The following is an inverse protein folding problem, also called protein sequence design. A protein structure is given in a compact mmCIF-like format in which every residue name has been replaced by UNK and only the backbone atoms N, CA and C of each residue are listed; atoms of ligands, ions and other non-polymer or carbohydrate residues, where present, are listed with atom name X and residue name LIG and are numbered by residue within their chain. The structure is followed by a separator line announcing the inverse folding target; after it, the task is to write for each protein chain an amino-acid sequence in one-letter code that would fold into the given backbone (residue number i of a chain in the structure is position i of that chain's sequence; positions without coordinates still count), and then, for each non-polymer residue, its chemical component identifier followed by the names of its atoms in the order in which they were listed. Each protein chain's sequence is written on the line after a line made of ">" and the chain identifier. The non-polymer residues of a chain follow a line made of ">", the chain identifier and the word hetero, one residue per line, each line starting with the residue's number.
data_IF_124954176584
#
_entry.id   IF_124954176584
#
_cell.length_a   1.000
_cell.length_b   1.000
_cell.length_c   1.000
_cell.angle_alpha   90.00
_cell.angle_beta   90.00
_cell.angle_gamma   90.00
#
_symmetry.space_group_name_H-M   'P 1'
#
loop_
_entity.id
_entity.type
_entity.pdbx_description
1 polymer ?
#
# COMPACT_ATOMS: atom_id res chain seq x y z
N UNK A 1 1.32 -27.00 25.68
CA UNK A 1 2.16 -26.74 26.23
C UNK A 1 3.16 -25.51 25.46
N UNK A 2 3.14 -24.12 26.79
CA UNK A 2 3.96 -23.12 26.59
C UNK A 2 5.37 -23.29 26.52
N UNK A 3 6.03 -22.60 25.85
CA UNK A 3 7.28 -23.03 25.73
C UNK A 3 8.15 -22.43 27.17
N UNK A 4 8.81 -23.19 27.81
CA UNK A 4 9.80 -22.82 28.81
C UNK A 4 10.48 -21.10 28.86
N UNK A 5 9.77 -20.22 29.36
CA UNK A 5 10.69 -18.82 29.43
C UNK A 5 11.98 -19.25 30.28
N UNK A 6 13.01 -19.56 29.48
CA UNK A 6 14.28 -19.03 30.25
C UNK A 6 14.42 -18.25 31.06
N UNK A 7 14.03 -17.75 32.09
CA UNK A 7 14.50 -16.43 33.16
C UNK A 7 15.93 -16.54 32.82
N UNK A 8 16.51 -15.14 31.79
CA UNK A 8 18.06 -15.36 31.93
C UNK A 8 18.38 -14.24 33.50
N UNK A 9 18.89 -15.30 33.97
CA UNK A 9 19.25 -14.38 35.65
C UNK A 9 20.11 -13.34 35.16
N UNK A 10 19.77 -11.89 35.84
CA UNK A 10 20.52 -10.80 35.84
C UNK A 10 21.43 -10.97 35.86
N UNK A 11 22.75 -11.49 36.97
CA UNK A 11 23.54 -11.37 37.75
C UNK A 11 24.38 -12.04 36.11
N UNK A 12 23.76 -12.73 35.46
CA UNK A 12 24.69 -13.20 33.86
C UNK A 12 24.77 -12.32 32.96
N UNK A 13 24.01 -11.05 33.02
CA UNK A 13 23.79 -10.31 31.94
C UNK A 13 25.54 -9.24 32.02
N UNK A 14 26.13 -9.55 31.45
CA UNK A 14 27.24 -9.14 30.93
C UNK A 14 27.09 -7.94 29.67
N UNK A 15 27.34 -7.07 30.14
CA UNK A 15 27.38 -5.60 29.88
C UNK A 15 28.59 -5.38 29.24
N UNK A 16 28.17 -4.92 27.04
CA UNK A 16 29.34 -4.99 26.58
C UNK A 16 30.53 -3.49 26.52
N UNK A 17 31.60 -3.95 26.96
CA UNK A 17 32.26 -3.10 27.17
C UNK A 17 32.82 -2.50 25.35
N UNK A 18 32.70 -2.52 24.09
CA UNK A 18 32.62 -1.44 23.49
C UNK A 18 31.57 -1.40 22.37
N UNK A 19 31.27 -0.17 22.34
CA UNK A 19 29.78 -0.07 21.50
C UNK A 19 29.72 -0.76 20.14
N UNK A 20 28.47 -0.88 19.98
CA UNK A 20 28.35 -1.39 18.66
C UNK A 20 28.78 -0.79 17.28
N UNK A 21 29.41 -1.67 16.47
CA UNK A 21 29.83 -0.37 15.20
C UNK A 21 28.68 0.00 14.91
N UNK A 22 28.96 1.67 14.38
CA UNK A 22 28.10 2.85 13.99
C UNK A 22 27.62 2.33 12.59
N UNK A 23 26.69 2.05 12.70
CA UNK A 23 25.80 1.19 11.19
C UNK A 23 26.19 2.76 10.63
N UNK A 24 26.53 2.05 8.58
CA UNK A 24 26.61 3.14 7.62
C UNK A 24 25.44 3.98 7.38
N UNK A 25 25.25 4.94 7.17
CA UNK A 25 23.77 5.78 6.90
C UNK A 25 23.07 5.02 5.73
N UNK A 26 22.23 4.73 5.77
CA UNK A 26 21.28 4.16 4.26
C UNK A 26 21.20 5.18 3.51
N UNK A 27 21.21 4.79 2.09
CA UNK A 27 20.85 6.12 0.62
C UNK A 27 19.37 6.09 1.49
N UNK A 28 18.90 7.04 0.83
CA UNK A 28 17.34 7.98 1.09
C UNK A 28 16.70 7.03 0.35
N UNK A 29 15.55 6.03 0.14
CA UNK A 29 14.69 5.47 -0.45
C UNK A 29 13.81 6.24 -0.65
N UNK A 30 13.50 6.24 -2.44
CA UNK A 30 12.35 6.75 -3.43
C UNK A 30 11.02 6.50 -2.34
N UNK A 31 10.28 7.45 -2.33
CA UNK A 31 8.77 7.15 -1.80
C UNK A 31 7.47 7.13 -2.98
N UNK A 32 6.59 6.24 -3.15
CA UNK A 32 5.56 6.30 -3.98
C UNK A 32 4.05 5.57 -3.17
N UNK A 33 3.50 6.90 -3.55
CA UNK A 33 1.97 6.87 -3.13
C UNK A 33 1.14 6.70 -4.14
N UNK A 34 0.48 5.18 -3.68
CA UNK A 34 -0.45 4.82 -4.82
C UNK A 34 -2.18 4.50 -3.78
N UNK A 35 -3.21 4.62 -4.75
CA UNK A 35 -4.74 5.14 -4.20
C UNK A 35 -5.65 4.09 -5.33
N UNK A 36 -6.46 3.25 -5.10
CA UNK A 36 -7.51 2.77 -5.58
C UNK A 36 -8.53 3.11 -5.79
N UNK A 37 -9.95 3.39 -6.65
CA UNK A 37 -11.33 3.44 -6.85
C UNK A 37 -12.24 1.95 -7.31
N UNK A 38 -12.79 1.90 -6.49
CA UNK A 38 -13.59 0.54 -6.24
C UNK A 38 -15.31 0.49 -6.91
N UNK A 39 -15.55 0.04 -8.06
CA UNK A 39 -16.90 -0.63 -7.98
C UNK A 39 -17.29 -1.89 -8.00
N UNK A 40 -18.60 -1.89 -7.32
CA UNK A 40 -18.75 -3.37 -6.38
C UNK A 40 -18.09 -4.13 -5.55
N UNK A 41 -17.03 -3.09 -4.92
CA UNK A 41 -15.61 -3.57 -3.97
C UNK A 41 -14.78 -4.32 -4.94
N UNK A 42 -14.69 -4.55 -5.92
CA UNK A 42 -13.77 -4.49 -6.51
C UNK A 42 -12.68 -3.35 -7.52
N UNK A 43 -11.49 -3.21 -7.41
CA UNK A 43 -10.88 -2.59 -7.92
C UNK A 43 -11.15 -2.10 -9.56
N UNK A 44 -11.31 -0.82 -9.74
CA UNK A 44 -11.57 -0.56 -10.98
C UNK A 44 -11.09 0.83 -11.55
N UNK A 45 -9.68 1.32 -10.91
CA UNK A 45 -8.67 1.90 -11.04
C UNK A 45 -7.90 1.86 -9.95
N UNK A 46 -6.78 1.99 -10.61
CA UNK A 46 -5.38 2.34 -9.35
C UNK A 46 -4.47 3.12 -9.94
N UNK A 47 -4.03 4.03 -8.91
CA UNK A 47 -3.05 4.70 -9.57
C UNK A 47 -1.65 4.92 -8.66
N UNK A 48 -0.90 5.71 -9.12
CA UNK A 48 0.40 5.68 -8.56
C UNK A 48 0.89 7.85 -8.88
N UNK A 49 1.25 8.58 -7.44
CA UNK A 49 1.12 9.80 -7.48
C UNK A 49 2.19 10.39 -8.41
N UNK A 50 2.96 10.16 -9.36
CA UNK A 50 3.52 10.80 -10.03
C UNK A 50 2.49 10.86 -11.38
N UNK A 51 1.14 10.05 -11.21
CA UNK A 51 0.24 9.98 -12.83
C UNK A 51 0.30 8.95 -13.58
N UNK A 52 0.80 7.68 -13.03
CA UNK A 52 0.90 6.68 -13.72
C UNK A 52 -0.65 5.60 -13.22
N UNK A 53 -1.37 5.27 -14.29
CA UNK A 53 -2.47 4.77 -13.44
C UNK A 53 -2.99 3.47 -14.42
N UNK A 54 -4.09 2.43 -13.87
CA UNK A 54 -4.64 1.57 -14.49
C UNK A 54 -6.29 1.93 -14.80
N UNK A 55 -6.80 2.02 -15.68
CA UNK A 55 -8.30 1.70 -15.92
C UNK A 55 -9.02 0.18 -16.05
N UNK A 56 -9.71 -0.09 -15.44
CA UNK A 56 -10.25 -1.55 -15.84
C UNK A 56 -9.21 -2.75 -15.64
N UNK A 57 -8.50 -2.75 -14.51
CA UNK A 57 -7.38 -3.60 -15.08
C UNK A 57 -8.09 -5.10 -14.97
N UNK A 58 -7.45 -6.11 -15.43
CA UNK A 58 -7.21 -7.87 -14.85
C UNK A 58 -6.24 -7.20 -13.65
N UNK A 59 -6.31 -8.93 -13.03
CA UNK A 59 -5.26 -8.54 -12.32
C UNK A 59 -3.78 -8.90 -12.18
N UNK A 60 -3.80 -9.21 -13.45
CA UNK A 60 -2.33 -9.71 -14.13
C UNK A 60 -1.52 -7.95 -14.49
N UNK A 61 -2.60 -7.13 -14.83
CA UNK A 61 -1.87 -5.76 -14.78
C UNK A 61 -1.99 -5.02 -13.78
N UNK A 62 -2.59 -5.17 -12.97
CA UNK A 62 -2.36 -4.64 -11.65
C UNK A 62 -1.32 -5.42 -10.89
N UNK A 63 -0.84 -6.51 -11.15
CA UNK A 63 0.15 -7.12 -10.22
C UNK A 63 1.08 -6.75 -11.24
N UNK A 64 1.19 -6.57 -12.43
CA UNK A 64 2.35 -6.26 -12.79
C UNK A 64 2.81 -4.67 -12.99
N UNK A 65 1.46 -3.94 -12.33
CA UNK A 65 1.74 -2.58 -12.62
C UNK A 65 2.46 -2.21 -10.78
N UNK A 66 1.83 -2.87 -10.15
CA UNK A 66 2.02 -2.63 -8.56
C UNK A 66 4.05 -3.79 -8.62
N UNK A 67 4.05 -4.22 -9.54
CA UNK A 67 5.78 -4.58 -9.40
C UNK A 67 6.70 -4.32 -10.40
N UNK A 68 6.34 -2.90 -10.94
CA UNK A 68 6.91 -2.33 -11.75
C UNK A 68 8.44 -1.67 -11.12
N UNK A 69 9.99 -1.89 -12.20
CA UNK A 69 10.87 -2.10 -11.35
C UNK A 69 11.36 -0.55 -10.90
N UNK A 70 10.61 0.37 -10.65
CA UNK A 70 11.32 1.45 -10.19
C UNK A 70 10.16 1.26 -8.60
N UNK A 71 9.57 0.36 -8.51
CA UNK A 71 8.95 0.60 -6.77
C UNK A 71 9.62 -1.07 -6.23
N UNK A 72 10.47 -1.01 -6.77
CA UNK A 72 11.81 -2.14 -6.34
C UNK A 72 12.60 -1.60 -5.75
N UNK A 73 12.57 -1.66 -3.80
CA UNK A 73 13.47 -1.01 -2.95
C UNK A 73 12.86 -0.10 -2.58
N UNK A 74 11.92 0.44 -3.13
CA UNK A 74 11.34 1.79 -2.45
C UNK A 74 10.80 1.89 -1.37
N UNK A 75 10.15 2.97 -0.56
CA UNK A 75 9.10 3.11 0.00
C UNK A 75 7.65 3.21 -0.51
N UNK A 76 6.69 2.22 -1.10
CA UNK A 76 5.86 2.03 -1.57
C UNK A 76 4.44 2.21 -0.19
N UNK A 77 3.52 3.10 -0.34
CA UNK A 77 2.81 3.51 0.50
C UNK A 77 1.06 3.56 0.11
N UNK A 78 0.28 3.37 0.70
CA UNK A 78 -1.50 3.81 0.51
C UNK A 78 -1.67 3.89 1.71
N UNK A 79 -2.84 4.63 1.48
CA UNK A 79 -3.20 5.61 2.82
C UNK A 79 -4.65 4.62 2.87
N UNK A 80 -4.66 3.77 4.61
CA UNK A 80 -5.53 2.86 4.89
C UNK A 80 -5.76 1.56 3.50
N UNK A 81 -4.52 1.42 3.81
CA UNK A 81 -3.83 -0.25 3.17
C UNK A 81 -5.27 -0.85 2.93
N UNK A 82 -5.83 -1.37 3.90
CA UNK A 82 -6.81 -2.08 4.16
C UNK A 82 -8.06 -2.30 2.59
N UNK A 83 -8.30 -1.14 1.99
CA UNK A 83 -9.61 -0.63 1.56
C UNK A 83 -9.00 -1.41 0.15
N UNK A 84 -7.69 -0.73 -0.07
CA UNK A 84 -6.83 -1.28 -1.86
C UNK A 84 -6.89 -2.63 -1.88
N UNK A 85 -5.96 -3.04 -0.73
CA UNK A 85 -5.89 -4.12 -0.99
C UNK A 85 -7.03 -5.74 -1.02
N UNK A 86 -8.08 -5.03 -0.35
CA UNK A 86 -9.12 -5.85 -0.37
C UNK A 86 -10.03 -5.45 -1.94
N UNK A 87 -10.09 -4.70 -2.62
CA UNK A 87 -10.21 -4.13 -3.80
C UNK A 87 -9.46 -5.15 -4.76
N UNK A 88 -8.09 -4.73 -4.77
CA UNK A 88 -7.32 -5.79 -5.41
C UNK A 88 -7.24 -7.33 -5.49
N UNK A 89 -7.40 -7.75 -4.28
CA UNK A 89 -7.59 -8.85 -3.75
C UNK A 89 -8.50 -9.64 -4.24
N UNK A 90 -9.71 -9.23 -4.42
CA UNK A 90 -10.94 -9.69 -5.12
C UNK A 90 -10.78 -9.93 -6.37
N UNK A 91 -10.00 -9.59 -6.91
CA UNK A 91 -9.78 -9.95 -8.36
C UNK A 91 -9.19 -11.37 -8.44
N UNK A 92 -8.59 -11.99 -7.26
CA UNK A 92 -7.72 -13.55 -7.28
C UNK A 92 -8.90 -14.61 -7.98
N UNK A 93 -8.73 -15.32 -8.40
CA UNK A 93 -9.87 -16.87 -7.95
C UNK A 93 -9.57 -17.10 -6.89
N UNK A 94 -11.44 -17.02 -6.58
CA UNK A 94 -11.66 -17.97 -5.20
C UNK A 94 -11.25 -18.26 -4.49
N UNK A 95 -10.10 -20.30 -5.09
CA UNK A 95 -9.66 -20.78 -4.16
C UNK A 95 -7.79 -20.26 -3.99
N UNK A 96 -7.76 -19.29 -4.84
CA UNK A 96 -6.57 -18.64 -4.57
C UNK A 96 -6.78 -17.34 -3.48
N UNK A 97 -7.63 -17.16 -3.19
CA UNK A 97 -8.20 -16.02 -2.13
C UNK A 97 -8.62 -16.77 -0.52
N UNK A 98 -8.95 -18.10 -0.92
CA UNK A 98 -9.19 -18.68 0.35
C UNK A 98 -7.85 -19.11 0.97
N UNK A 99 -6.91 -19.64 -0.54
CA UNK A 99 -5.46 -20.09 0.53
C UNK A 99 -4.84 -18.87 1.00
N UNK A 100 -5.04 -17.40 0.47
CA UNK A 100 -4.46 -16.57 1.12
C UNK A 100 -5.18 -16.25 2.30
N UNK A 101 -6.47 -16.25 2.42
CA UNK A 101 -6.91 -16.03 4.20
C UNK A 101 -6.35 -16.82 4.91
N UNK A 102 -6.94 -17.86 4.59
CA UNK A 102 -5.93 -19.19 6.05
C UNK A 102 -4.25 -19.09 6.29
N UNK A 103 -3.66 -18.85 5.09
CA UNK A 103 -2.41 -18.74 5.17
C UNK A 103 -1.49 -17.70 4.99
N UNK A 104 -2.27 -16.30 5.13
CA UNK A 104 -1.38 -15.31 4.87
C UNK A 104 -0.79 -14.98 3.55
N UNK A 105 -0.58 -16.27 2.76
CA UNK A 105 0.30 -16.26 1.52
C UNK A 105 -0.49 -17.14 0.31
N UNK A 106 -0.60 -16.41 -0.89
CA UNK A 106 -1.17 -17.30 -1.63
C UNK A 106 0.16 -17.23 -3.12
N UNK A 107 -0.11 -18.19 -4.33
CA UNK A 107 0.81 -17.70 -5.75
C UNK A 107 -0.53 -18.05 -6.61
N UNK A 108 0.12 -17.20 -7.39
CA UNK A 108 -0.67 -16.88 -8.81
C UNK A 108 -0.10 -16.97 -9.71
N UNK A 109 0.64 -17.69 -10.96
CA UNK A 109 1.72 -17.61 -11.93
C UNK A 109 2.96 -17.47 -11.46
N UNK A 110 3.54 -16.54 -12.17
CA UNK A 110 5.23 -16.30 -11.12
C UNK A 110 4.90 -15.36 -9.92
N UNK A 111 3.75 -15.59 -9.65
CA UNK A 111 3.84 -13.66 -8.53
C UNK A 111 3.50 -14.72 -7.11
N UNK A 112 4.07 -14.22 -5.81
CA UNK A 112 3.59 -14.66 -4.66
C UNK A 112 2.99 -13.65 -3.75
N UNK A 113 1.79 -13.72 -3.52
CA UNK A 113 1.31 -12.81 -2.96
C UNK A 113 1.34 -12.59 -1.28
N UNK A 114 1.55 -12.09 -0.30
CA UNK A 114 1.48 -12.16 0.89
C UNK A 114 0.54 -10.96 1.53
N UNK A 115 -0.41 -11.39 2.41
CA UNK A 115 -1.02 -9.89 2.97
C UNK A 115 -1.33 -10.46 4.24
N UNK A 116 -0.82 -9.02 5.22
CA UNK A 116 -1.60 -9.19 6.70
C UNK A 116 -2.31 -7.97 6.73
N UNK A 117 -3.46 -8.28 7.09
CA UNK A 117 -4.20 -7.06 6.45
C UNK A 117 -3.77 -6.40 8.40
N UNK A 118 -3.82 -5.07 7.68
CA UNK A 118 -3.65 -3.61 8.71
C UNK A 118 -2.33 -3.89 8.83
N UNK A 119 -1.11 -4.12 8.20
CA UNK A 119 0.17 -4.17 8.04
C UNK A 119 0.93 -4.12 6.68
N UNK A 120 0.91 -5.18 5.87
CA UNK A 120 1.61 -5.12 4.79
C UNK A 120 1.15 -5.63 3.47
N UNK A 121 1.02 -5.46 2.18
CA UNK A 121 0.88 -6.40 1.57
C UNK A 121 2.09 -6.41 0.65
N UNK A 122 2.68 -7.77 0.41
CA UNK A 122 3.61 -8.00 -0.48
C UNK A 122 3.35 -8.94 -1.91
N UNK A 123 3.90 -8.43 -2.48
CA UNK A 123 4.44 -9.12 -3.78
C UNK A 123 5.38 -9.43 -4.52
N UNK A 124 5.66 -10.79 -4.26
CA UNK A 124 6.89 -11.05 -5.18
C UNK A 124 6.69 -11.59 -6.72
N UNK A 125 8.13 -11.40 -7.75
CA UNK A 125 7.53 -11.61 -8.90
C UNK A 125 9.30 -12.14 -9.14
N UNK A 126 9.25 -13.56 -9.39
CA UNK A 126 10.53 -13.88 -9.45
C UNK A 126 11.52 -14.12 -8.11
N UNK A 127 12.68 -13.27 -8.31
CA UNK A 127 13.83 -12.74 -7.06
C UNK A 127 13.10 -11.46 -6.29
N UNK A 128 12.18 -10.37 -6.64
CA UNK A 128 12.45 -9.41 -6.46
C UNK A 128 10.73 -9.44 -5.36
N UNK A 129 10.76 -8.62 -4.47
CA UNK A 129 9.71 -8.70 -3.42
C UNK A 129 9.51 -7.26 -3.65
N UNK A 130 8.33 -6.75 -3.82
CA UNK A 130 7.69 -5.13 -3.59
C UNK A 130 6.71 -5.46 -2.45
N UNK A 131 6.87 -4.51 -1.66
CA UNK A 131 6.22 -4.39 -0.39
C UNK A 131 5.54 -2.88 -0.67
N UNK A 132 4.32 -2.92 0.02
CA UNK A 132 3.56 -1.82 0.22
C UNK A 132 3.36 -1.72 1.58
N UNK A 133 3.23 -0.79 2.69
CA UNK A 133 2.95 -0.44 3.80
C UNK A 133 1.77 0.60 3.99
N UNK A 134 0.86 0.23 5.14
CA UNK A 134 0.05 1.13 5.41
C UNK A 134 0.62 2.93 5.85
N UNK A 135 0.37 3.80 5.63
CA UNK A 135 0.75 5.45 5.83
C UNK A 135 -0.13 5.61 7.13
N UNK A 136 -1.82 5.45 7.22
CA UNK A 136 -2.69 5.81 8.38
C UNK A 136 -2.57 5.45 9.53
N UNK A 137 -1.54 4.12 9.61
CA UNK A 137 -0.87 3.69 11.12
C UNK A 137 -0.60 5.40 11.54
N UNK A 138 0.19 5.73 11.15
CA UNK A 138 1.35 6.84 11.53
C UNK A 138 0.53 8.62 11.52
N UNK A 139 -0.65 8.24 11.09
CA UNK A 139 -1.51 10.15 11.21
C UNK A 139 -2.87 9.45 11.79
N UNK A 140 -3.34 8.71 11.88
CA UNK A 140 -4.71 8.23 12.09
C UNK A 140 -5.65 9.23 12.10
N UNK A 141 -5.85 9.94 10.99
CA UNK A 141 -6.73 10.37 11.25
C UNK A 141 -7.02 10.02 9.46
N UNK A 142 -8.02 10.99 8.94
CA UNK A 142 -8.35 10.69 6.82
C UNK A 142 -7.45 11.22 5.76
N UNK A 143 -7.08 10.80 5.06
CA UNK A 143 -6.46 11.47 3.78
C UNK A 143 -6.17 13.09 4.09
N UNK A 144 -7.40 13.31 3.73
CA UNK A 144 -7.69 14.93 4.07
C UNK A 144 -7.42 15.84 5.03
N UNK A 145 -7.94 15.47 6.21
CA UNK A 145 -6.91 15.74 7.37
C UNK A 145 -5.51 15.78 7.36
N UNK A 146 -5.07 14.69 7.22
CA UNK A 146 -3.40 14.95 7.60
C UNK A 146 -3.09 15.33 6.36
N UNK A 147 -3.12 15.99 5.04
CA UNK A 147 -2.92 16.93 3.68
C UNK A 147 -3.09 18.43 4.16
N UNK A 148 -4.49 18.10 5.06
CA UNK A 148 -4.52 19.88 5.30
C UNK A 148 -3.87 20.26 7.04
N UNK A 149 -3.22 19.79 7.04
CA UNK A 149 -2.74 19.50 8.73
C UNK A 149 -0.91 19.82 8.54
N UNK A 150 -0.80 18.57 7.38
CA UNK A 150 0.82 18.62 7.41
C UNK A 150 1.44 18.65 5.91
N UNK A 151 0.67 19.10 4.84
CA UNK A 151 1.03 19.64 3.37
C UNK A 151 0.50 21.23 3.00
N UNK A 152 1.26 22.02 3.57
CA UNK A 152 0.77 23.59 3.26
C UNK A 152 0.36 23.55 1.89
N UNK A 153 -1.07 23.81 1.47
CA UNK A 153 -1.58 23.93 -0.42
C UNK A 153 -1.76 22.84 -0.74
N UNK A 154 -1.68 21.79 -0.31
CA UNK A 154 -1.76 20.69 -1.05
C UNK A 154 -3.47 19.99 -0.70
N UNK A 155 -4.50 19.93 -1.26
CA UNK A 155 -5.54 19.65 -1.03
C UNK A 155 -6.36 18.47 -1.84
N UNK A 156 -7.19 17.42 -1.14
CA UNK A 156 -7.77 16.60 -1.91
C UNK A 156 -8.81 17.09 -3.30
N UNK A 157 -8.97 16.60 -4.24
CA UNK A 157 -10.07 17.38 -5.12
C UNK A 157 -11.23 16.91 -4.58
N UNK A 158 -12.40 17.78 -4.30
CA UNK A 158 -13.89 17.62 -3.66
C UNK A 158 -14.96 17.69 -5.07
N UNK A 159 -14.67 17.15 -6.17
CA UNK A 159 -14.95 17.56 -7.53
C UNK A 159 -16.00 16.16 -7.79
N UNK A 160 -15.94 14.97 -6.97
CA UNK A 160 -16.49 13.75 -7.36
C UNK A 160 -17.10 13.38 -6.12
N UNK A 161 -18.60 12.20 -7.18
CA UNK A 161 -19.37 11.84 -6.16
C UNK A 161 -19.09 10.24 -5.84
N UNK A 162 -18.23 10.18 -4.86
CA UNK A 162 -17.88 8.94 -3.85
C UNK A 162 -18.59 7.81 -3.86
N UNK A 163 -19.93 7.90 -3.19
CA UNK A 163 -20.87 7.30 -3.23
C UNK A 163 -21.38 6.53 -4.95
N UNK A 164 -21.28 7.42 -5.35
CA UNK A 164 -21.38 6.32 -6.76
C UNK A 164 -20.79 5.67 -7.89
N UNK A 165 -19.20 5.90 -7.14
CA UNK A 165 -18.06 5.27 -7.58
C UNK A 165 -18.45 3.51 -7.41
N UNK A 166 -19.18 3.32 -6.14
CA UNK A 166 -19.90 1.81 -6.17
C UNK A 166 -20.68 1.27 -6.63
N UNK A 167 -21.37 2.43 -7.21
CA UNK A 167 -22.79 1.95 -8.00
C UNK A 167 -23.02 1.84 -9.37
N UNK A 168 -22.82 2.86 -9.85
CA UNK A 168 -23.01 3.77 -10.90
C UNK A 168 -21.92 3.64 -11.75
N UNK A 169 -21.83 3.02 -13.51
CA UNK A 169 -21.12 2.54 -14.22
C UNK A 169 -21.35 4.27 -15.11
N UNK A 170 -22.67 4.31 -15.42
CA UNK A 170 -22.19 5.55 -16.31
C UNK A 170 -21.62 6.93 -15.41
N UNK A 171 -21.45 7.03 -14.46
CA UNK A 171 -20.80 8.23 -13.74
C UNK A 171 -19.60 7.96 -14.26
N UNK A 172 -19.11 6.79 -14.29
CA UNK A 172 -17.71 6.53 -14.27
C UNK A 172 -17.49 6.55 -15.82
N UNK A 173 -18.47 6.35 -16.76
CA UNK A 173 -18.17 6.51 -18.17
C UNK A 173 -18.22 8.50 -18.45
N UNK A 174 -19.25 9.17 -17.88
CA UNK A 174 -19.32 10.29 -18.45
C UNK A 174 -17.88 11.37 -17.39
N UNK A 175 -17.54 10.85 -16.02
CA UNK A 175 -16.64 11.62 -14.98
C UNK A 175 -15.28 11.31 -14.86
N UNK A 176 -15.03 9.75 -16.14
CA UNK A 176 -13.68 9.38 -16.10
C UNK A 176 -12.46 10.01 -15.92
N UNK A 177 -12.43 11.23 -16.62
CA UNK A 177 -11.19 12.21 -16.43
C UNK A 177 -10.80 12.46 -15.13
N UNK A 178 -11.77 13.14 -13.84
CA UNK A 178 -12.03 13.53 -13.03
C UNK A 178 -11.76 12.41 -12.14
N UNK A 179 -12.52 11.47 -11.95
CA UNK A 179 -11.96 9.90 -11.23
C UNK A 179 -11.02 9.50 -11.05
N UNK A 180 -9.65 9.63 -12.45
CA UNK A 180 -8.60 9.37 -12.86
C UNK A 180 -7.80 10.66 -12.15
N UNK A 181 -7.89 11.49 -12.27
CA UNK A 181 -7.58 13.09 -11.22
C UNK A 181 -7.75 12.52 -9.83
N UNK A 182 -9.00 12.37 -9.32
CA UNK A 182 -8.84 12.19 -8.42
C UNK A 182 -7.85 11.30 -7.34
N UNK A 183 -8.09 10.26 -8.06
CA UNK A 183 -7.57 9.38 -7.43
C UNK A 183 -5.65 9.20 -7.57
N UNK A 184 -5.32 9.88 -8.75
CA UNK A 184 -3.73 10.44 -8.99
C UNK A 184 -3.75 11.48 -7.84
N UNK A 185 -4.47 12.15 -7.79
CA UNK A 185 -4.38 13.41 -6.47
C UNK A 185 -4.16 12.90 -4.54
N UNK A 186 -5.10 11.86 -4.98
CA UNK A 186 -4.75 10.89 -3.19
C UNK A 186 -3.38 9.97 -2.87
N UNK A 187 -3.21 9.37 -4.63
CA UNK A 187 -2.04 8.73 -4.34
C UNK A 187 -0.64 9.80 -4.15
N UNK A 188 -1.00 10.97 -4.75
CA UNK A 188 -0.12 11.89 -4.94
C UNK A 188 0.26 12.55 -3.23
N UNK A 189 -1.17 12.53 -2.50
CA UNK A 189 -0.78 13.58 -0.94
C UNK A 189 -0.09 12.22 -0.58
N UNK A 190 -0.79 10.92 -0.88
CA UNK A 190 -0.24 9.90 0.39
C UNK A 190 1.65 9.81 0.12
N UNK A 191 1.92 10.22 -0.98
CA UNK A 191 3.03 10.10 -1.64
C UNK A 191 3.95 11.17 -0.57
N UNK A 192 3.24 12.49 -0.62
CA UNK A 192 3.99 13.75 0.04
C UNK A 192 4.15 13.17 1.64
N UNK A 193 2.41 12.85 1.75
CA UNK A 193 2.77 12.52 3.49
C UNK A 193 3.57 11.58 3.78
N UNK A 194 4.38 10.56 2.94
CA UNK A 194 5.50 9.39 2.95
C UNK A 194 6.63 9.98 2.77
N UNK A 195 7.03 10.94 2.33
CA UNK A 195 7.78 11.81 2.11
C UNK A 195 8.47 12.56 3.45
N UNK A 196 6.84 13.41 4.08
CA UNK A 196 7.33 13.96 4.96
C UNK A 196 7.69 13.04 6.07
N UNK A 197 7.40 11.80 6.61
CA UNK A 197 7.43 11.03 7.18
C UNK A 197 9.32 10.26 7.14
N UNK A 198 9.64 10.50 5.95
CA UNK A 198 10.51 9.67 5.68
C UNK A 198 11.70 10.38 5.81
N UNK A 199 11.57 11.96 5.95
CA UNK A 199 12.62 13.09 5.53
C UNK A 199 13.04 13.31 6.93
#
# INVERSE_FOLDING_TARGET
>A
MTPNRVDIDFNRLILRKKPLKRLKPSKKKPVYGFDTETYRGSVKLICEGRGRYLYDPTLEQVLEFLTHRDYRGAINLFYNLRFDAQGILKLLPEEKLRKLWDTKKTEYKNYTIKYLQGKFLSITKNKHSYKFYDLFQFYDCSLEKASEKYLSGEHKIDMIDRERLNTDLEYWRKEKQWIIKYCIQDAYLTQLLGERIYN
#
